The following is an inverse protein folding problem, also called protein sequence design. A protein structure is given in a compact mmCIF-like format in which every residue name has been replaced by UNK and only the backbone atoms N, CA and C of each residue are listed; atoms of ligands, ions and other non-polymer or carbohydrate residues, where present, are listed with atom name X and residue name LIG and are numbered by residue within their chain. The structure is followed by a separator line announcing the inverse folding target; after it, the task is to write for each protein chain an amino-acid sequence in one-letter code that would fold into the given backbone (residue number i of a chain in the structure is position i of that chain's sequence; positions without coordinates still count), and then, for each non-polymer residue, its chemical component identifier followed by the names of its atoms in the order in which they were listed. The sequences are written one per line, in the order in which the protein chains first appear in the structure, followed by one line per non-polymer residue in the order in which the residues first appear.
data_IF_079585261762
#
_entry.id   IF_079585261762
#
_cell.length_a   1.000
_cell.length_b   1.000
_cell.length_c   1.000
_cell.angle_alpha   90.00
_cell.angle_beta   90.00
_cell.angle_gamma   90.00
#
_symmetry.space_group_name_H-M   'P 1'
#
loop_
_entity.id
_entity.type
_entity.pdbx_description
1 polymer ?
#
# COMPACT_ATOMS: atom_id res chain seq x y z
N UNK A 1 -18.19 20.26 -24.33
CA UNK A 1 -17.10 21.43 -25.22
C UNK A 1 -15.59 21.31 -24.56
N UNK A 2 -14.76 20.93 -24.88
CA UNK A 2 -13.09 21.18 -24.44
C UNK A 2 -12.74 22.60 -24.51
N UNK A 3 -12.52 23.20 -23.32
CA UNK A 3 -11.65 24.53 -23.33
C UNK A 3 -10.72 25.03 -24.52
N UNK A 4 -10.69 26.10 -25.45
CA UNK A 4 -9.82 26.66 -26.15
C UNK A 4 -8.39 26.47 -25.70
N UNK A 5 -8.36 26.20 -24.20
CA UNK A 5 -6.70 26.20 -23.26
C UNK A 5 -6.76 25.10 -23.06
N UNK A 6 -7.37 24.00 -23.57
CA UNK A 6 -7.47 22.16 -23.25
C UNK A 6 -6.42 22.01 -24.93
N UNK A 7 -7.05 22.72 -25.63
CA UNK A 7 -6.91 21.99 -27.23
C UNK A 7 -5.02 22.65 -27.32
N UNK A 8 -5.01 23.75 -26.82
CA UNK A 8 -3.73 24.52 -27.50
C UNK A 8 -2.65 23.84 -26.48
N UNK A 9 -3.22 23.13 -25.06
CA UNK A 9 -1.92 22.68 -23.98
C UNK A 9 -2.07 21.22 -24.59
N UNK A 10 -2.90 20.46 -25.92
CA UNK A 10 -2.89 18.95 -25.84
C UNK A 10 -1.79 19.26 -27.36
N UNK A 11 -1.95 20.60 -28.27
CA UNK A 11 -1.38 20.79 -29.37
C UNK A 11 0.04 21.10 -29.02
N UNK A 12 0.68 21.62 -28.32
CA UNK A 12 1.83 21.95 -27.72
C UNK A 12 2.35 20.93 -27.06
N UNK A 13 1.82 20.03 -26.49
CA UNK A 13 2.43 18.45 -25.68
C UNK A 13 2.61 17.65 -26.95
N UNK A 14 1.87 17.48 -28.05
CA UNK A 14 2.02 16.95 -29.39
C UNK A 14 3.41 17.22 -30.13
N UNK A 15 3.33 18.68 -30.32
CA UNK A 15 4.37 19.46 -30.99
C UNK A 15 5.81 19.04 -30.65
N UNK A 16 6.10 18.75 -29.38
CA UNK A 16 6.84 18.52 -28.19
C UNK A 16 7.28 16.63 -28.05
N UNK A 17 6.33 16.02 -28.34
CA UNK A 17 6.54 14.77 -28.21
C UNK A 17 6.70 14.41 -29.71
N UNK A 18 6.70 15.14 -31.35
CA UNK A 18 6.68 14.33 -32.32
C UNK A 18 8.50 15.74 -32.82
N UNK A 19 8.64 16.50 -32.08
CA UNK A 19 10.23 16.61 -31.76
C UNK A 19 11.02 15.78 -31.22
N UNK A 20 10.66 15.21 -30.07
CA UNK A 20 11.81 14.48 -29.49
C UNK A 20 11.66 12.80 -30.09
N UNK A 21 10.17 12.56 -30.64
CA UNK A 21 10.92 11.22 -31.75
C UNK A 21 11.88 11.62 -32.78
N UNK A 22 11.86 12.81 -33.53
CA UNK A 22 12.93 12.97 -34.30
C UNK A 22 14.13 12.68 -33.71
N UNK A 23 14.22 13.42 -32.89
CA UNK A 23 15.69 13.82 -31.95
C UNK A 23 15.98 11.92 -31.50
N UNK A 24 14.72 11.39 -30.70
CA UNK A 24 15.37 9.66 -30.74
C UNK A 24 15.63 8.69 -31.98
N UNK A 25 14.88 9.37 -33.54
CA UNK A 25 15.45 8.55 -34.27
C UNK A 25 16.62 9.10 -35.34
N UNK A 26 17.24 10.26 -34.97
CA UNK A 26 18.19 10.64 -35.44
C UNK A 26 19.37 10.34 -34.40
N UNK A 27 19.20 9.80 -33.48
CA UNK A 27 19.97 9.45 -32.23
C UNK A 27 20.56 8.05 -33.05
N UNK A 28 19.56 6.89 -33.25
CA UNK A 28 19.17 5.79 -33.65
C UNK A 28 20.45 5.42 -35.02
N UNK A 29 20.12 6.63 -35.82
CA UNK A 29 20.84 6.69 -37.13
C UNK A 29 21.77 7.19 -36.75
N UNK A 30 21.99 7.54 -36.11
CA UNK A 30 23.63 8.08 -35.75
C UNK A 30 24.56 7.07 -34.73
N UNK A 31 24.03 6.20 -33.99
CA UNK A 31 24.38 4.77 -33.86
C UNK A 31 24.99 3.78 -34.66
N UNK A 32 23.98 3.74 -35.54
CA UNK A 32 24.24 2.55 -36.93
C UNK A 32 25.18 2.87 -38.05
N UNK A 33 25.58 4.78 -37.98
CA UNK A 33 26.69 4.67 -38.98
C UNK A 33 28.36 4.65 -37.59
N UNK A 34 29.46 4.52 -38.26
CA UNK A 34 30.87 4.14 -38.32
C UNK A 34 31.49 5.50 -37.50
N UNK A 35 31.14 6.48 -38.80
CA UNK A 35 31.70 7.75 -38.51
C UNK A 35 30.20 8.48 -39.02
N UNK A 36 29.70 8.99 -38.11
CA UNK A 36 28.18 9.72 -38.36
C UNK A 36 28.91 11.41 -38.73
N UNK A 37 28.49 12.18 -39.83
CA UNK A 37 28.49 13.06 -39.87
C UNK A 37 27.08 13.79 -39.08
N UNK A 38 27.49 14.38 -37.79
CA UNK A 38 25.75 15.18 -36.92
C UNK A 38 25.40 16.36 -37.39
N UNK A 39 26.35 16.91 -37.93
CA UNK A 39 25.60 18.12 -38.94
C UNK A 39 24.70 17.85 -40.24
N UNK A 40 25.13 16.78 -40.87
CA UNK A 40 24.45 16.23 -42.05
C UNK A 40 23.11 15.75 -41.03
N UNK A 41 23.14 14.78 -40.27
CA UNK A 41 22.10 14.18 -39.87
C UNK A 41 21.07 15.31 -38.85
N UNK A 42 22.05 15.99 -38.26
CA UNK A 42 21.16 17.37 -37.62
C UNK A 42 19.64 18.11 -38.62
N UNK A 43 20.51 18.08 -39.50
CA UNK A 43 20.06 18.89 -40.79
C UNK A 43 18.43 17.68 -41.76
N UNK A 44 19.12 16.84 -41.23
CA UNK A 44 17.79 15.16 -42.51
C UNK A 44 17.03 15.41 -41.25
N UNK A 45 16.78 15.50 -40.00
CA UNK A 45 15.85 15.14 -39.17
C UNK A 45 15.46 16.33 -38.91
N UNK A 46 15.77 17.30 -38.90
CA UNK A 46 15.39 18.91 -39.03
C UNK A 46 15.35 19.21 -37.16
N UNK A 47 16.51 18.57 -36.38
CA UNK A 47 16.49 19.26 -35.12
C UNK A 47 18.49 19.62 -34.75
N UNK A 48 18.51 20.24 -34.05
CA UNK A 48 19.65 21.02 -33.69
C UNK A 48 20.72 20.58 -33.25
N UNK A 49 21.82 20.77 -33.82
CA UNK A 49 22.88 20.11 -33.85
C UNK A 49 23.17 19.87 -32.30
N UNK A 50 23.16 21.07 -31.81
CA UNK A 50 23.76 20.68 -29.86
C UNK A 50 22.85 19.73 -29.30
N UNK A 51 21.44 19.95 -29.42
CA UNK A 51 20.52 18.75 -29.17
C UNK A 51 20.92 17.53 -29.58
N UNK A 52 21.62 17.31 -30.56
CA UNK A 52 21.85 15.88 -30.97
C UNK A 52 23.26 15.59 -30.58
N UNK A 53 24.24 16.49 -30.47
CA UNK A 53 25.37 16.38 -29.67
C UNK A 53 25.56 15.91 -28.25
N UNK A 54 24.61 17.07 -27.56
CA UNK A 54 24.07 16.18 -26.12
C UNK A 54 23.65 15.24 -25.78
N UNK A 55 22.81 14.67 -26.30
CA UNK A 55 22.56 13.75 -26.32
C UNK A 55 23.39 12.27 -26.85
N UNK A 56 24.29 12.66 -27.40
CA UNK A 56 24.99 11.58 -28.15
C UNK A 56 26.66 11.42 -27.15
N UNK A 57 26.83 12.25 -27.09
CA UNK A 57 28.25 12.43 -26.39
C UNK A 57 28.12 12.43 -24.68
N UNK A 58 27.11 13.19 -24.22
CA UNK A 58 26.98 14.02 -22.77
C UNK A 58 25.43 13.31 -22.18
N UNK A 59 25.35 12.41 -23.01
CA UNK A 59 23.83 11.27 -22.43
C UNK A 59 22.74 12.08 -21.92
N UNK A 60 22.55 13.55 -22.05
CA UNK A 60 21.76 14.06 -21.32
C UNK A 60 20.40 13.37 -21.88
N UNK A 61 19.38 12.98 -21.11
CA UNK A 61 17.73 12.64 -21.33
C UNK A 61 17.22 13.31 -21.82
N UNK A 62 16.17 13.26 -22.15
CA UNK A 62 15.04 14.27 -22.47
C UNK A 62 14.64 14.85 -21.55
N UNK A 63 14.47 16.03 -21.66
CA UNK A 63 13.50 17.19 -21.08
C UNK A 63 12.07 16.92 -20.90
N UNK A 64 11.25 16.08 -21.63
CA UNK A 64 10.45 15.51 -21.72
C UNK A 64 10.14 14.30 -20.55
N UNK A 65 11.56 13.88 -20.20
CA UNK A 65 11.83 12.46 -18.60
C UNK A 65 11.12 13.75 -18.00
N UNK A 66 10.25 13.03 -16.96
CA UNK A 66 9.72 14.04 -16.05
C UNK A 66 10.77 14.57 -15.06
N UNK A 67 11.30 15.85 -14.90
CA UNK A 67 12.02 16.34 -13.82
C UNK A 67 11.59 15.92 -12.70
N UNK A 68 11.67 14.64 -11.89
CA UNK A 68 11.34 14.29 -10.26
C UNK A 68 11.78 15.29 -9.13
N UNK A 69 12.20 16.94 -9.53
CA UNK A 69 12.33 17.87 -8.64
C UNK A 69 11.52 17.60 -7.37
N UNK A 70 10.70 16.65 -6.85
CA UNK A 70 10.19 16.43 -5.83
C UNK A 70 10.20 14.94 -5.04
N UNK A 71 11.23 14.05 -5.41
CA UNK A 71 11.51 12.38 -5.19
C UNK A 71 11.38 12.94 -3.51
N UNK A 72 10.37 12.30 -2.97
CA UNK A 72 11.02 12.29 -1.54
C UNK A 72 11.84 11.12 -1.12
N UNK A 73 10.94 10.08 -2.22
CA UNK A 73 12.17 8.85 -1.98
C UNK A 73 13.53 8.27 -3.00
N UNK A 74 14.39 8.36 -2.40
CA UNK A 74 15.37 7.59 -3.42
C UNK A 74 15.05 6.67 -4.79
N UNK A 75 15.64 6.37 -5.83
CA UNK A 75 15.64 5.55 -6.14
C UNK A 75 15.69 4.16 -5.64
N UNK A 76 16.41 4.08 -4.43
CA UNK A 76 16.97 2.70 -4.18
C UNK A 76 15.52 2.29 -2.76
N UNK A 77 15.24 3.42 -2.68
CA UNK A 77 13.95 3.26 -1.17
C UNK A 77 12.51 3.31 -2.33
N UNK A 78 12.46 3.33 -3.35
CA UNK A 78 10.85 3.18 -4.21
C UNK A 78 11.46 1.57 -4.60
N UNK A 79 12.42 1.41 -4.69
CA UNK A 79 12.74 -0.35 -5.03
C UNK A 79 12.53 -1.15 -4.18
N UNK A 80 12.66 -0.61 -2.47
CA UNK A 80 12.11 -1.44 -1.43
C UNK A 80 10.61 -1.51 -1.75
N UNK A 81 9.87 -0.32 -1.39
CA UNK A 81 8.22 -0.23 -1.54
C UNK A 81 7.73 -1.20 -2.97
N UNK A 82 8.40 -1.41 -3.85
CA UNK A 82 8.05 -2.19 -5.26
C UNK A 82 8.18 -3.65 -4.66
N UNK A 83 9.27 -3.48 -4.05
CA UNK A 83 9.29 -5.39 -3.44
C UNK A 83 7.92 -5.55 -2.35
N UNK A 84 7.74 -5.15 -1.59
CA UNK A 84 6.63 -4.95 -1.07
C UNK A 84 5.74 -5.25 -1.13
N UNK A 85 4.87 -4.49 -2.38
CA UNK A 85 3.91 -4.62 -3.45
C UNK A 85 4.32 -6.00 -4.47
N UNK A 86 5.12 -6.53 -4.53
CA UNK A 86 5.19 -7.80 -5.15
C UNK A 86 5.06 -8.75 -4.08
N UNK A 87 5.76 -8.84 -3.04
CA UNK A 87 5.74 -9.88 -1.87
C UNK A 87 3.89 -9.74 -1.64
N UNK A 88 3.22 -9.04 -1.54
CA UNK A 88 2.13 -8.47 -1.12
C UNK A 88 0.86 -9.30 -2.19
N UNK A 89 1.28 -8.71 -3.32
CA UNK A 89 0.77 -9.78 -4.69
C UNK A 89 0.63 -11.31 -4.13
N UNK A 90 2.36 -11.74 -4.31
CA UNK A 90 2.51 -12.95 -4.57
C UNK A 90 1.56 -13.70 -2.77
N UNK A 91 0.99 -12.68 -1.57
CA UNK A 91 0.36 -13.72 -1.14
C UNK A 91 -0.91 -13.10 -0.83
N UNK A 92 -1.42 -12.53 -2.19
CA UNK A 92 -3.10 -12.66 -2.02
C UNK A 92 -3.57 -11.44 -1.54
N UNK A 93 -2.49 -10.27 -0.98
CA UNK A 93 -2.97 -9.37 -0.01
C UNK A 93 -3.11 -8.00 -0.90
N UNK A 94 -4.46 -7.49 -0.50
CA UNK A 94 -4.76 -6.44 -1.02
C UNK A 94 -4.05 -5.07 -0.93
N UNK A 95 -2.82 -4.67 -1.67
CA UNK A 95 -2.21 -3.40 -0.77
C UNK A 95 -3.21 -1.87 -0.73
N UNK A 96 -3.05 -1.30 -0.20
CA UNK A 96 -3.68 -0.19 0.11
C UNK A 96 -3.26 1.35 0.33
N UNK A 97 -3.63 2.48 -0.59
CA UNK A 97 -2.56 3.66 -0.38
C UNK A 97 -2.37 4.15 1.02
N UNK A 98 -3.20 3.57 1.68
CA UNK A 98 -2.40 3.67 3.51
C UNK A 98 -1.08 3.08 3.58
N UNK A 99 -1.26 1.60 3.37
CA UNK A 99 -0.17 0.68 3.40
C UNK A 99 1.10 1.38 2.97
N UNK A 100 0.94 1.91 1.40
CA UNK A 100 1.87 2.61 0.89
C UNK A 100 2.69 3.59 1.03
N UNK A 101 1.64 4.57 1.86
CA UNK A 101 2.65 5.50 2.92
C UNK A 101 3.69 4.60 4.18
N UNK A 102 2.67 3.89 5.09
CA UNK A 102 3.51 3.51 5.84
C UNK A 102 5.17 2.86 5.20
N UNK A 103 5.06 1.53 4.26
CA UNK A 103 5.86 1.12 3.43
C UNK A 103 7.09 1.99 2.99
N UNK A 104 6.52 3.67 2.48
CA UNK A 104 7.63 4.76 1.63
C UNK A 104 7.96 5.12 3.17
N UNK A 105 7.48 5.54 4.31
CA UNK A 105 8.00 6.23 5.59
C UNK A 105 8.90 5.05 6.50
N UNK A 106 9.09 3.59 6.50
CA UNK A 106 9.57 2.87 7.18
C UNK A 106 10.57 2.99 6.01
N UNK A 107 10.99 2.91 4.91
CA UNK A 107 12.03 3.00 3.81
C UNK A 107 12.70 4.35 4.11
N UNK A 108 12.17 5.67 4.69
CA UNK A 108 12.55 6.77 4.58
C UNK A 108 13.70 6.65 6.26
N UNK A 109 12.80 6.26 7.35
CA UNK A 109 13.41 5.59 8.44
C UNK A 109 14.69 5.03 8.70
N UNK A 110 14.49 3.98 8.17
CA UNK A 110 15.77 2.84 7.84
C UNK A 110 16.73 3.75 7.12
N UNK A 111 16.54 4.60 6.24
CA UNK A 111 17.52 5.21 5.48
C UNK A 111 18.04 6.66 6.28
N UNK A 112 17.83 6.55 7.61
CA UNK A 112 18.25 7.82 8.29
C UNK A 112 17.25 9.24 8.32
N UNK A 113 16.54 9.02 7.36
CA UNK A 113 15.87 10.56 7.19
C UNK A 113 14.47 10.83 8.62
N UNK A 114 14.71 11.93 8.73
CA UNK A 114 13.08 12.54 8.97
C UNK A 114 11.88 13.18 8.27
N UNK A 115 12.14 13.01 7.31
CA UNK A 115 11.10 13.66 6.15
C UNK A 115 10.29 11.98 5.91
N UNK A 116 8.66 12.37 6.10
CA UNK A 116 7.34 11.39 6.14
C UNK A 116 7.12 11.41 4.46
N UNK A 117 6.78 11.19 3.88
CA UNK A 117 5.50 11.08 2.37
C UNK A 117 4.31 11.95 2.98
N UNK A 118 3.70 12.67 2.23
CA UNK A 118 2.66 13.19 2.52
C UNK A 118 1.68 12.53 1.97
N UNK A 119 0.30 12.41 2.70
CA UNK A 119 -0.60 11.55 2.17
C UNK A 119 -1.00 11.70 1.22
N UNK A 120 -0.86 12.47 -0.16
CA UNK A 120 -1.12 12.14 -1.16
C UNK A 120 -0.31 11.37 -2.28
N UNK A 121 0.95 11.22 -1.61
CA UNK A 121 1.84 10.48 -2.15
C UNK A 121 1.62 9.11 -2.44
N UNK A 122 1.12 8.79 -2.21
CA UNK A 122 0.58 7.01 -2.46
C UNK A 122 -0.54 7.27 -3.54
N UNK A 123 -1.45 8.19 -3.94
CA UNK A 123 -2.06 8.36 -4.88
C UNK A 123 -1.35 8.84 -5.95
N UNK A 124 -0.26 9.35 -5.73
CA UNK A 124 0.58 9.91 -6.88
C UNK A 124 1.59 8.66 -7.46
N UNK A 125 2.40 7.90 -6.46
CA UNK A 125 2.76 6.90 -6.28
C UNK A 125 1.90 5.90 -7.76
N UNK A 126 1.02 4.99 -7.09
CA UNK A 126 0.13 4.09 -7.69
C UNK A 126 0.18 5.18 -9.23
N UNK A 127 -0.38 6.24 -9.36
CA UNK A 127 -0.57 6.62 -10.74
C UNK A 127 0.46 6.91 -11.88
N UNK A 128 1.48 6.28 -11.14
CA UNK A 128 2.84 6.44 -11.72
C UNK A 128 3.39 5.11 -12.19
N UNK A 129 2.51 3.88 -11.68
CA UNK A 129 2.98 2.63 -12.03
C UNK A 129 2.55 2.12 -13.10
N UNK A 130 2.81 1.25 -13.52
CA UNK A 130 2.79 0.47 -15.04
C UNK A 130 1.53 -0.11 -14.60
N UNK A 131 0.33 0.19 -15.49
CA UNK A 131 -1.50 -0.33 -15.46
C UNK A 131 -1.44 -2.07 -15.03
N UNK A 132 -0.48 -2.91 -15.13
CA UNK A 132 -0.65 -4.10 -14.72
C UNK A 132 0.22 -4.03 -13.05
N UNK A 133 -0.03 -3.36 -12.60
CA UNK A 133 0.94 -2.97 -10.94
C UNK A 133 -0.54 -2.29 -10.15
N UNK A 134 -1.43 -2.65 -10.62
CA UNK A 134 -2.25 -1.30 -10.16
C UNK A 134 -3.08 -1.85 -8.81
N UNK A 135 -2.46 -1.55 -7.47
CA UNK A 135 -2.70 -1.37 -6.66
C UNK A 135 -4.41 -1.02 -6.62
N UNK A 136 -5.96 -1.79 -5.67
CA UNK A 136 -6.91 -1.28 -5.78
C UNK A 136 -6.98 0.36 -5.11
N UNK A 137 -7.39 1.11 -5.76
CA UNK A 137 -7.70 1.89 -5.46
C UNK A 137 -9.28 1.67 -4.58
N UNK A 138 -9.64 1.65 -3.01
CA UNK A 138 -10.91 1.72 -2.89
C UNK A 138 -11.75 3.25 -3.02
N UNK A 139 -12.49 3.46 -4.33
CA UNK A 139 -13.34 4.52 -4.22
C UNK A 139 -14.01 4.37 -3.24
N UNK A 140 -14.25 5.36 -1.93
CA UNK A 140 -15.23 5.69 -1.30
C UNK A 140 -16.00 5.73 -2.74
N UNK A 141 -17.62 4.92 -3.29
CA UNK A 141 -18.37 5.14 -3.72
C UNK A 141 -19.08 3.48 -3.73
N UNK A 142 -19.70 3.40 -2.53
CA UNK A 142 -20.72 2.18 -2.42
C UNK A 142 -22.04 3.05 -1.70
N UNK A 143 -23.00 3.80 -2.22
CA UNK A 143 -23.75 3.97 -1.69
C UNK A 143 -24.36 2.93 -0.72
N UNK A 144 -24.57 3.20 0.82
CA UNK A 144 -25.15 2.81 1.78
C UNK A 144 -26.26 2.26 1.09
N UNK A 145 -26.47 0.40 0.75
CA UNK A 145 -27.14 -0.71 0.39
C UNK A 145 -27.89 -0.53 1.78
N UNK A 146 -28.84 0.05 2.25
CA UNK A 146 -30.40 0.13 3.35
C UNK A 146 -30.50 -1.22 2.81
N UNK A 147 -30.13 -1.57 3.92
CA UNK A 147 -30.79 -3.37 3.90
C UNK A 147 -32.30 -2.99 4.20
N UNK A 148 -33.16 -2.87 3.87
CA UNK A 148 -33.96 -2.74 4.27
C UNK A 148 -34.37 -4.66 4.86
N UNK A 149 -34.86 -5.02 6.20
CA UNK A 149 -35.14 -5.88 6.86
C UNK A 149 -36.94 -6.62 6.35
N UNK A 150 -36.73 -7.15 5.41
CA UNK A 150 -37.48 -7.75 4.89
C UNK A 150 -37.59 -9.04 5.47
N UNK A 151 -38.73 -9.03 7.00
CA UNK A 151 -39.08 -10.04 7.27
C UNK A 151 -38.87 -11.57 7.06
N UNK A 152 -38.37 -12.03 8.47
CA UNK A 152 -38.80 -13.39 8.96
C UNK A 152 -39.46 -13.76 9.53
N UNK A 153 -40.45 -13.26 10.03
CA UNK A 153 -41.69 -13.53 10.68
C UNK A 153 -41.44 -15.69 11.19
N UNK A 154 -41.12 -15.90 12.06
CA UNK A 154 -41.51 -16.76 13.11
C UNK A 154 -40.49 -17.44 14.06
N UNK A 155 -41.66 -17.33 15.29
CA UNK A 155 -41.04 -17.97 16.86
C UNK A 155 -41.21 -17.14 17.76
N UNK A 156 -42.34 -16.57 18.34
CA UNK A 156 -43.04 -16.69 19.56
C UNK A 156 -42.39 -16.77 20.62
N UNK A 157 -41.94 -16.34 21.44
CA UNK A 157 -42.67 -16.12 22.82
C UNK A 157 -42.62 -14.87 23.97
N UNK A 158 -43.55 -14.24 24.04
CA UNK A 158 -43.68 -12.72 25.48
C UNK A 158 -44.06 -14.05 26.25
N UNK A 159 -43.32 -13.12 27.85
CA UNK A 159 -44.47 -12.53 28.80
C UNK A 159 -43.77 -11.53 29.37
N UNK A 160 -44.07 -10.48 28.75
CA UNK A 160 -45.32 -9.95 29.61
C UNK A 160 -44.98 -9.83 31.50
N UNK A 161 -44.43 -8.33 31.79
CA UNK A 161 -45.00 -8.07 33.03
C UNK A 161 -44.94 -6.21 32.80
N UNK A 162 -45.87 -5.01 33.08
CA UNK A 162 -45.88 -4.04 32.71
C UNK A 162 -45.39 -2.65 33.90
N UNK A 163 -45.56 -1.55 33.16
CA UNK A 163 -45.45 -0.31 33.35
C UNK A 163 -46.19 0.30 34.07
N UNK A 164 -45.93 0.97 35.32
CA UNK A 164 -46.91 2.06 36.07
C UNK A 164 -46.52 3.28 35.49
N UNK A 165 -47.88 4.10 34.98
CA UNK A 165 -47.95 5.28 34.95
C UNK A 165 -47.27 6.67 35.52
N UNK A 166 -47.42 7.51 34.69
CA UNK A 166 -47.34 8.93 35.41
C UNK A 166 -48.36 9.25 35.71
N UNK A 167 -48.26 10.24 36.77
CA UNK A 167 -49.59 11.38 36.46
C UNK A 167 -48.84 12.68 36.20
N UNK A 168 -49.57 13.47 35.20
CA UNK A 168 -48.99 15.10 34.61
C UNK A 168 -49.70 16.09 35.83
N UNK A 169 -48.90 17.10 35.81
CA UNK A 169 -49.69 18.91 35.63
C UNK A 169 -49.95 18.71 37.40
N UNK A 170 -50.15 20.44 37.36
CA UNK A 170 -49.38 21.96 36.98
C UNK A 170 -49.09 22.45 38.66
N UNK A 171 -49.14 23.93 38.32
CA UNK A 171 -47.80 24.76 38.15
C UNK A 171 -47.77 25.77 39.58
N UNK A 172 -47.03 26.73 39.41
CA UNK A 172 -47.04 28.38 39.87
C UNK A 172 -47.31 28.65 41.52
N UNK A 173 -46.01 28.93 41.79
CA UNK A 173 -46.46 30.10 43.00
C UNK A 173 -44.99 30.64 43.72
N UNK A 174 -44.41 32.08 43.59
CA UNK A 174 -43.26 31.73 44.46
C UNK A 174 -43.54 32.65 45.70
N UNK A 175 -42.80 32.87 46.90
CA UNK A 175 -42.27 33.81 47.44
C UNK A 175 -41.51 33.32 48.48
N UNK A 176 -40.61 34.08 48.65
CA UNK A 176 -40.02 34.27 50.65
C UNK A 176 -38.84 33.68 50.92
N UNK A 177 -37.32 34.27 51.19
CA UNK A 177 -36.71 34.52 52.27
C UNK A 177 -36.10 33.89 52.91
N UNK A 178 -34.99 33.60 53.19
CA UNK A 178 -33.80 33.60 53.91
C UNK A 178 -33.51 32.68 54.85
N UNK A 179 -32.61 31.33 55.30
CA UNK A 179 -31.35 31.68 55.85
C UNK A 179 -30.56 30.23 55.59
N UNK A 180 -29.46 30.37 55.61
CA UNK A 180 -28.29 29.26 55.90
C UNK A 180 -28.26 29.41 57.44
N UNK A 181 -27.57 28.24 57.75
CA UNK A 181 -26.06 27.56 57.68
C UNK A 181 -26.21 25.95 57.55
N UNK A 182 -25.41 25.25 56.91
CA UNK A 182 -24.23 24.06 57.69
C UNK A 182 -24.57 23.16 57.49
N UNK A 183 -24.46 22.59 56.44
CA UNK A 183 -24.01 20.49 56.46
C UNK A 183 -23.05 20.16 55.92
N UNK A 184 -21.68 20.25 56.33
CA UNK A 184 -20.76 19.01 55.71
C UNK A 184 -20.44 18.71 54.33
N UNK A 185 -19.10 18.96 54.27
CA UNK A 185 -18.67 18.09 52.72
C UNK A 185 -18.55 16.83 52.52
N UNK A 186 -20.11 15.91 51.83
CA UNK A 186 -19.94 14.90 51.96
C UNK A 186 -18.47 14.37 51.17
N UNK A 187 -17.92 13.41 51.51
CA UNK A 187 -16.77 12.83 50.84
C UNK A 187 -16.85 11.94 49.34
N UNK A 188 -16.14 11.88 48.33
CA UNK A 188 -16.06 11.73 47.25
C UNK A 188 -16.48 9.57 47.41
N UNK A 189 -17.47 9.19 47.53
CA UNK A 189 -17.52 8.06 46.93
C UNK A 189 -16.67 7.63 45.49
N UNK A 190 -15.71 6.62 45.21
CA UNK A 190 -15.14 6.32 44.10
C UNK A 190 -16.23 5.52 43.41
N UNK A 191 -16.00 5.87 42.10
CA UNK A 191 -16.88 5.38 41.45
C UNK A 191 -16.49 4.65 40.50
N UNK A 192 -15.89 3.20 40.91
CA UNK A 192 -15.17 2.30 40.08
C UNK A 192 -15.99 1.23 39.40
N UNK A 193 -17.33 1.95 39.24
CA UNK A 193 -17.93 1.23 38.48
C UNK A 193 -17.78 1.53 36.61
N UNK A 194 -16.72 0.43 35.90
CA UNK A 194 -16.29 0.41 34.62
C UNK A 194 -17.64 0.89 33.96
N UNK A 195 -17.76 1.85 32.99
CA UNK A 195 -19.11 1.75 32.43
C UNK A 195 -18.99 0.85 30.86
N UNK A 196 -20.43 0.34 31.04
CA UNK A 196 -20.73 -0.74 30.39
C UNK A 196 -20.07 -0.62 28.98
N UNK A 197 -19.85 0.52 28.13
CA UNK A 197 -19.22 0.59 26.68
C UNK A 197 -17.54 0.10 27.44
N UNK A 198 -16.92 0.50 28.43
CA UNK A 198 -15.42 0.50 28.73
C UNK A 198 -15.37 -1.26 28.65
N UNK A 199 -16.44 -2.15 29.16
CA UNK A 199 -16.42 -3.24 29.59
C UNK A 199 -16.69 -3.86 28.22
N UNK A 200 -17.45 -3.43 27.37
CA UNK A 200 -17.52 -3.92 25.58
C UNK A 200 -15.76 -3.68 24.92
N UNK A 201 -15.64 -2.67 25.53
CA UNK A 201 -14.04 -2.17 24.57
C UNK A 201 -13.05 -3.18 25.10
N UNK A 202 -12.84 -3.24 25.79
CA UNK A 202 -12.15 -4.25 26.68
C UNK A 202 -12.19 -6.17 26.25
N UNK A 203 -13.46 -6.58 26.68
CA UNK A 203 -13.30 -8.00 25.73
C UNK A 203 -13.34 -7.64 24.64
N UNK A 204 -13.95 -6.86 23.57
CA UNK A 204 -13.30 -6.50 22.24
C UNK A 204 -11.72 -6.59 22.16
N UNK A 205 -10.97 -5.86 22.79
CA UNK A 205 -10.09 -5.89 22.64
C UNK A 205 -9.27 -7.60 23.04
N UNK A 206 -9.88 -8.06 23.92
CA UNK A 206 -9.01 -9.47 24.50
C UNK A 206 -9.30 -10.64 23.46
N UNK A 207 -10.58 -10.22 22.74
CA UNK A 207 -10.55 -11.00 21.10
C UNK A 207 -10.23 -10.84 20.21
N UNK A 208 -9.41 -9.63 20.07
CA UNK A 208 -8.60 -8.96 19.20
C UNK A 208 -7.40 -9.88 19.53
N UNK A 209 -6.18 -10.00 20.55
CA UNK A 209 -5.45 -10.61 21.00
C UNK A 209 -5.36 -11.81 21.09
N UNK A 210 -6.46 -12.46 21.43
CA UNK A 210 -6.42 -13.95 21.11
C UNK A 210 -7.01 -14.30 19.46
N UNK A 211 -6.88 -13.65 18.60
CA UNK A 211 -7.12 -14.20 17.38
C UNK A 211 -6.29 -13.88 16.98
N UNK A 212 -5.12 -12.52 17.50
CA UNK A 212 -3.44 -12.48 16.55
C UNK A 212 -3.09 -13.43 17.08
N UNK A 213 -2.98 -14.19 18.18
CA UNK A 213 -2.05 -14.88 19.05
C UNK A 213 -2.53 -16.54 17.64
N UNK A 214 -3.58 -16.94 17.92
CA UNK A 214 -4.07 -18.14 17.07
C UNK A 214 -3.42 -17.82 15.49
N UNK A 215 -3.64 -16.97 14.87
CA UNK A 215 -3.26 -16.73 13.88
C UNK A 215 -1.58 -16.55 13.65
N UNK A 216 -0.90 -16.25 14.53
CA UNK A 216 0.30 -16.42 14.52
C UNK A 216 0.88 -17.80 14.87
N UNK A 217 -0.37 -18.54 15.75
CA UNK A 217 0.30 -19.98 16.09
C UNK A 217 0.30 -20.47 14.42
N UNK A 218 -1.14 -20.45 14.17
CA UNK A 218 -0.78 -21.27 12.80
C UNK A 218 0.17 -21.27 11.96
N UNK A 219 0.85 -19.60 12.37
CA UNK A 219 1.86 -19.97 10.83
C UNK A 219 2.65 -20.16 11.27
N UNK A 220 3.34 -20.23 12.54
CA UNK A 220 4.42 -20.74 12.96
C UNK A 220 4.00 -22.63 12.60
N UNK A 221 3.43 -22.77 12.78
CA UNK A 221 2.82 -24.39 12.72
C UNK A 221 3.49 -24.61 11.26
N UNK A 222 2.81 -24.04 10.52
CA UNK A 222 2.72 -24.04 8.51
C UNK A 222 4.19 -24.08 8.05
N UNK A 223 4.59 -23.16 9.07
CA UNK A 223 6.72 -22.75 9.14
C UNK A 223 7.39 -23.87 9.06
N UNK A 224 7.25 -23.91 9.97
CA UNK A 224 7.95 -25.49 10.61
C UNK A 224 7.47 -26.94 10.11
N UNK A 225 6.38 -26.74 9.69
CA UNK A 225 5.87 -27.95 9.09
C UNK A 225 6.41 -27.76 7.23
N UNK A 226 6.63 -27.08 6.89
CA UNK A 226 7.63 -26.35 5.69
C UNK A 226 9.12 -26.75 5.61
N UNK A 227 9.68 -26.21 6.87
CA UNK A 227 11.20 -26.47 7.37
C UNK A 227 11.35 -27.74 7.08
N UNK A 228 10.67 -28.55 7.83
CA UNK A 228 10.87 -30.21 8.21
C UNK A 228 10.48 -31.06 6.96
N UNK A 229 9.96 -30.24 5.69
CA UNK A 229 9.16 -31.18 4.44
C UNK A 229 10.66 -30.34 3.89
N UNK A 230 11.48 -29.57 3.60
CA UNK A 230 12.51 -28.96 3.01
C UNK A 230 13.81 -29.64 3.56
N UNK A 231 13.77 -30.04 4.78
CA UNK A 231 14.97 -30.86 5.28
C UNK A 231 14.97 -32.04 5.10
N UNK A 232 13.82 -33.00 4.93
CA UNK A 232 13.32 -34.34 4.17
C UNK A 232 13.63 -34.58 2.88
N UNK A 233 13.69 -33.54 1.86
CA UNK A 233 13.83 -33.14 0.33
C UNK A 233 15.49 -33.28 0.27
N UNK A 234 15.75 -32.24 1.20
CA UNK A 234 17.53 -32.11 1.34
C UNK A 234 18.34 -33.37 1.67
N UNK A 235 17.82 -33.87 2.49
CA UNK A 235 18.21 -35.30 2.92
C UNK A 235 18.07 -36.62 1.83
N UNK A 236 17.03 -36.32 1.32
CA UNK A 236 16.59 -37.41 -0.05
C UNK A 236 17.53 -36.75 -1.02
N UNK A 237 17.93 -35.56 -1.42
CA UNK A 237 19.01 -35.20 -2.23
C UNK A 237 20.25 -35.58 -2.28
N UNK A 238 21.02 -36.11 -0.99
CA UNK A 238 21.49 -35.59 -0.13
C UNK A 238 22.47 -37.70 -0.81
N UNK A 239 21.49 -38.45 -0.35
CA UNK A 239 21.12 -39.94 -0.33
C UNK A 239 21.48 -40.44 -1.95
N UNK A 240 20.60 -39.58 -2.67
CA UNK A 240 21.17 -39.57 -4.27
C UNK A 240 22.03 -39.48 -4.83
N UNK A 241 22.88 -38.16 -4.42
CA UNK A 241 24.27 -37.81 -4.71
C UNK A 241 25.42 -38.57 -4.23
N UNK A 242 25.05 -39.17 -3.08
CA UNK A 242 25.98 -40.52 -2.54
C UNK A 242 26.00 -41.80 -3.43
N UNK A 243 25.00 -42.04 -3.64
CA UNK A 243 24.67 -42.75 -4.86
C UNK A 243 25.23 -42.84 -5.90
N UNK A 244 25.00 -41.57 -6.40
CA UNK A 244 25.58 -41.19 -8.26
C UNK A 244 27.71 -41.44 -7.79
N UNK A 245 27.77 -40.87 -6.87
CA UNK A 245 29.23 -41.02 -6.52
C UNK A 245 29.81 -42.43 -6.37
N UNK A 246 28.85 -42.93 -6.16
CA UNK A 246 29.73 -44.36 -5.62
C UNK A 246 29.16 -45.19 -6.98
N UNK A 247 28.36 -44.67 -7.99
CA UNK A 247 28.32 -45.41 -8.95
C UNK A 247 29.58 -45.22 -10.35
N UNK A 248 29.70 -43.60 -10.15
CA UNK A 248 30.90 -42.83 -10.91
C UNK A 248 32.27 -43.76 -10.41
N UNK A 249 32.68 -43.90 -8.97
CA UNK A 249 33.49 -44.50 -9.02
C UNK A 249 33.94 -46.17 -9.29
N UNK A 250 32.47 -46.95 -9.16
CA UNK A 250 33.03 -47.93 -9.59
C UNK A 250 32.95 -48.15 -10.93
N UNK A 251 32.40 -47.39 -12.04
CA UNK A 251 32.83 -46.93 -12.80
C UNK A 251 33.90 -46.87 -13.38
N UNK A 252 34.51 -45.81 -13.09
CA UNK A 252 36.25 -45.72 -12.89
C UNK A 252 36.74 -46.61 -12.58
N UNK A 253 36.80 -47.29 -11.62
CA UNK A 253 37.58 -48.96 -11.07
C UNK A 253 37.35 -49.84 -12.24
N UNK A 254 36.57 -49.81 -13.31
CA UNK A 254 35.99 -50.65 -14.38
C UNK A 254 36.78 -50.08 -15.43
N UNK A 255 36.90 -48.92 -15.82
CA UNK A 255 38.03 -48.41 -16.84
C UNK A 255 39.50 -48.94 -16.60
N UNK A 256 39.48 -48.91 -15.29
CA UNK A 256 41.42 -49.00 -14.90
C UNK A 256 41.74 -50.33 -14.79
N UNK A 257 40.62 -51.06 -14.66
CA UNK A 257 41.27 -52.64 -14.75
C UNK A 257 41.29 -53.21 -16.31
#
# INVERSE_FOLDING_TARGET
MPTAKQTAKKAAQQAKQEHEARIVQACAHAKTQEKTNLTKLARDFDVSYNVLRNRLVRGFKSANRPKLANRILQPAQEKEVLSRIADSRDRNLTVTPFMLNDWANDALIRAGSDRRVGTMWAYRFIKRLPKGLQVIQKRRDLPSVEVEAEDVSAVQSTPEVPLPASPQADPDNGQGQLDSPGVEPAQPQGNEELSRNQQIILRSLDQLDSMVDAKLERTILAETAHHRMVKQEISTLRERMAAMESTIERLNEAQNA
#
